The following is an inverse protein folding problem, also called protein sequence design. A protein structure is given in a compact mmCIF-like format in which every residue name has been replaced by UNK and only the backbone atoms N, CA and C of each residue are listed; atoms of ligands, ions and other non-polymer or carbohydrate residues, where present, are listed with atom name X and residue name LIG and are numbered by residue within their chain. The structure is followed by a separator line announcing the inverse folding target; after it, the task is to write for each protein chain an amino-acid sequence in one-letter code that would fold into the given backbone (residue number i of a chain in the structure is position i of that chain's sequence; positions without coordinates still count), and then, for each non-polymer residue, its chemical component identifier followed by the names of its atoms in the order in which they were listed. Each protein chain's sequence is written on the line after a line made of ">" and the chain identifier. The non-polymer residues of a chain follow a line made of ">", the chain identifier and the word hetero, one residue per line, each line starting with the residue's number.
data_IF_389379074573
#
_entry.id   IF_389379074573
#
_cell.length_a   1.000
_cell.length_b   1.000
_cell.length_c   1.000
_cell.angle_alpha   90.00
_cell.angle_beta   90.00
_cell.angle_gamma   90.00
#
_symmetry.space_group_name_H-M   'P 1'
#
loop_
_entity.id
_entity.type
_entity.pdbx_description
1 polymer ?
#
# COMPACT_ATOMS: atom_id res chain seq x y z
N UNK A 1 36.18 7.89 9.27
CA UNK A 1 35.42 8.73 8.13
C UNK A 1 34.42 8.60 7.87
N UNK A 2 33.65 8.96 8.58
CA UNK A 2 31.94 8.46 8.36
C UNK A 2 31.16 9.41 7.81
N UNK A 3 31.11 8.29 5.94
CA UNK A 3 29.91 8.85 5.15
C UNK A 3 28.31 8.89 5.98
N UNK A 4 28.21 10.40 6.21
CA UNK A 4 26.62 10.55 6.24
C UNK A 4 25.85 10.43 5.07
N UNK A 5 25.15 9.01 5.66
CA UNK A 5 23.72 9.31 5.14
C UNK A 5 22.90 10.24 4.92
N UNK A 6 23.20 11.12 4.04
CA UNK A 6 22.33 12.42 3.64
C UNK A 6 21.20 11.53 3.35
N UNK A 7 19.71 11.69 3.88
CA UNK A 7 18.54 10.75 3.85
C UNK A 7 18.02 11.40 2.19
N UNK A 8 17.20 9.94 1.52
CA UNK A 8 17.01 11.18 -0.07
C UNK A 8 16.07 12.29 -0.07
N UNK A 9 14.79 12.53 1.61
CA UNK A 9 14.88 13.48 1.72
C UNK A 9 15.31 14.88 1.34
N UNK A 10 16.63 15.08 1.72
CA UNK A 10 17.55 16.62 1.77
C UNK A 10 17.96 16.26 0.40
N UNK A 11 18.07 15.95 -0.30
CA UNK A 11 18.70 15.68 -1.93
C UNK A 11 17.26 16.33 -2.50
N UNK A 12 16.19 15.46 -2.19
CA UNK A 12 14.56 16.26 -3.28
C UNK A 12 14.17 17.61 -2.85
N UNK A 13 14.45 17.97 -1.78
CA UNK A 13 14.19 19.64 -1.72
C UNK A 13 14.97 20.36 -2.73
N UNK A 14 16.13 20.08 -2.89
CA UNK A 14 17.10 20.71 -3.38
C UNK A 14 17.47 21.30 -5.06
N UNK A 15 16.29 20.34 -5.69
CA UNK A 15 16.44 20.65 -7.28
C UNK A 15 15.04 20.65 -7.41
N UNK A 16 14.14 21.03 -6.95
CA UNK A 16 12.84 22.73 -7.85
C UNK A 16 11.64 21.48 -8.05
N UNK A 17 10.87 22.11 -7.78
CA UNK A 17 9.58 22.42 -8.38
C UNK A 17 8.30 21.16 -8.92
N UNK A 18 9.08 19.92 -9.71
CA UNK A 18 8.43 18.96 -10.44
C UNK A 18 7.32 18.32 -9.85
N UNK A 19 7.67 17.73 -8.44
CA UNK A 19 6.75 16.80 -7.87
C UNK A 19 5.47 17.86 -7.06
N UNK A 20 4.32 17.16 -7.31
CA UNK A 20 3.21 17.75 -6.43
C UNK A 20 2.78 18.14 -5.06
N UNK A 21 2.54 19.21 -4.70
CA UNK A 21 2.74 19.67 -3.32
C UNK A 21 2.62 18.12 -2.27
N UNK A 22 1.88 17.25 -2.29
CA UNK A 22 1.35 16.00 -1.49
C UNK A 22 2.48 15.21 -1.82
N UNK A 23 3.24 14.79 -2.90
CA UNK A 23 4.42 14.09 -3.22
C UNK A 23 5.26 14.47 -2.36
N UNK A 24 5.68 15.53 -2.12
CA UNK A 24 6.85 16.59 -1.74
C UNK A 24 6.77 16.29 -0.14
N UNK A 25 5.36 15.84 0.11
CA UNK A 25 5.05 15.49 1.93
C UNK A 25 5.32 14.05 2.39
N UNK A 26 5.02 13.52 1.60
CA UNK A 26 4.77 12.02 1.77
C UNK A 26 6.32 11.49 2.55
N UNK A 27 6.13 11.07 3.30
CA UNK A 27 7.03 9.55 4.09
C UNK A 27 6.88 8.29 4.38
N UNK A 28 7.00 7.51 3.24
CA UNK A 28 6.52 6.24 2.78
C UNK A 28 7.36 5.15 3.22
N UNK A 29 8.39 5.83 3.93
CA UNK A 29 9.71 4.79 3.73
C UNK A 29 10.57 4.31 3.12
N UNK A 30 11.35 3.71 2.81
CA UNK A 30 12.57 3.39 1.46
C UNK A 30 11.86 1.97 1.56
N UNK A 31 11.77 1.78 -0.63
CA UNK A 31 12.13 0.12 -0.76
C UNK A 31 13.46 0.04 -1.11
N UNK A 32 13.66 -1.20 -1.21
CA UNK A 32 15.13 -0.81 -1.78
C UNK A 32 15.23 -1.36 -3.13
N UNK A 33 15.35 -1.75 -3.91
CA UNK A 33 15.34 -1.42 -5.46
C UNK A 33 14.07 -2.02 -6.24
N UNK A 34 12.67 -1.10 -5.71
CA UNK A 34 11.74 -1.70 -6.35
C UNK A 34 11.55 -1.96 -8.03
N UNK A 35 11.14 -3.42 -7.73
CA UNK A 35 10.69 -3.84 -9.53
C UNK A 35 12.76 -4.06 -10.71
N UNK A 36 13.47 -4.07 -9.59
CA UNK A 36 14.81 -3.97 -10.19
C UNK A 36 15.10 -2.46 -10.60
N UNK A 37 14.61 -1.48 -10.42
CA UNK A 37 14.54 -0.01 -11.03
C UNK A 37 16.36 0.49 -10.42
N UNK A 38 17.48 0.00 -11.25
CA UNK A 38 18.31 0.99 -10.89
C UNK A 38 18.47 1.63 -11.72
N UNK A 39 18.02 2.08 -12.71
CA UNK A 39 17.77 3.26 -13.80
C UNK A 39 17.86 4.26 -13.56
N UNK A 40 18.57 5.39 -13.24
CA UNK A 40 18.50 6.94 -13.00
C UNK A 40 17.84 7.13 -11.85
N UNK A 41 18.52 6.88 -10.97
CA UNK A 41 17.19 6.88 -9.47
C UNK A 41 17.01 8.75 -9.22
N UNK A 42 17.43 9.68 -10.10
CA UNK A 42 16.85 11.21 -10.07
C UNK A 42 16.04 11.58 -11.25
N UNK A 43 15.51 10.88 -12.15
CA UNK A 43 14.82 11.32 -13.02
C UNK A 43 13.45 11.25 -12.40
N UNK A 44 12.63 12.51 -13.02
CA UNK A 44 11.29 12.32 -12.23
C UNK A 44 10.67 11.86 -12.70
N UNK A 45 10.22 10.77 -13.37
CA UNK A 45 9.47 9.45 -13.69
C UNK A 45 10.31 8.80 -12.84
N UNK A 46 11.11 8.21 -12.07
CA UNK A 46 11.59 7.26 -11.16
C UNK A 46 11.26 8.02 -9.84
N UNK A 47 11.21 8.80 -9.45
CA UNK A 47 10.29 9.56 -8.51
C UNK A 47 9.06 9.62 -7.75
N UNK A 48 8.12 10.01 -9.47
CA UNK A 48 6.99 9.63 -9.33
C UNK A 48 6.63 8.14 -8.81
N UNK A 49 7.29 7.35 -9.84
CA UNK A 49 7.52 5.82 -9.99
C UNK A 49 7.34 5.01 -7.77
N UNK A 50 8.53 5.69 -7.73
CA UNK A 50 8.79 5.26 -6.21
C UNK A 50 7.79 5.61 -5.47
N UNK A 51 7.46 6.80 -5.68
CA UNK A 51 6.31 7.44 -4.32
C UNK A 51 4.56 6.40 -4.86
N UNK A 52 4.53 6.10 -6.07
CA UNK A 52 3.18 5.31 -6.24
C UNK A 52 3.71 3.91 -5.81
N UNK A 53 4.75 3.46 -5.91
CA UNK A 53 5.05 2.09 -5.55
C UNK A 53 5.37 1.71 -3.73
N UNK A 54 6.12 2.58 -3.38
CA UNK A 54 5.51 2.99 -1.72
C UNK A 54 4.18 3.17 -1.24
N UNK A 55 3.55 4.11 -1.94
CA UNK A 55 1.99 4.11 -1.80
C UNK A 55 1.24 2.47 -2.04
N UNK A 56 1.35 1.94 -3.39
CA UNK A 56 0.99 0.65 -3.10
C UNK A 56 0.92 -0.32 -1.87
N UNK A 57 2.00 0.02 -1.34
CA UNK A 57 2.53 -1.10 -0.01
C UNK A 57 2.16 -0.38 0.93
N UNK A 58 1.26 0.36 0.95
CA UNK A 58 0.55 1.01 2.36
C UNK A 58 -0.61 1.34 1.96
N UNK A 59 -1.34 0.52 0.73
CA UNK A 59 -2.82 0.48 0.22
C UNK A 59 -3.16 1.94 -0.07
N UNK A 60 -2.43 3.31 -0.61
CA UNK A 60 -2.85 4.23 -1.03
C UNK A 60 -3.10 4.01 -2.39
N UNK A 61 -4.08 3.02 -2.96
CA UNK A 61 -3.83 2.23 -4.15
C UNK A 61 -4.67 3.80 -5.23
N UNK A 62 -5.20 4.64 -4.97
CA UNK A 62 -5.79 6.11 -5.56
C UNK A 62 -4.29 7.07 -5.74
N UNK A 63 -3.96 7.19 -4.86
CA UNK A 63 -2.50 7.92 -5.20
C UNK A 63 -1.49 7.30 -5.33
N UNK A 64 -1.13 5.94 -5.96
CA UNK A 64 -0.41 4.63 -6.48
C UNK A 64 -0.71 5.21 -7.97
N UNK A 65 -2.06 4.84 -8.08
CA UNK A 65 -2.53 5.20 -10.04
C UNK A 65 -2.37 6.72 -10.37
N UNK A 66 -2.04 7.66 -9.48
CA UNK A 66 -2.04 8.69 -9.93
C UNK A 66 -0.45 9.11 -9.66
N UNK A 67 0.55 8.68 -9.07
CA UNK A 67 1.94 9.00 -9.16
C UNK A 67 2.11 7.66 -10.34
N UNK A 68 1.64 6.26 -9.98
CA UNK A 68 1.93 5.95 -12.02
C UNK A 68 1.63 6.67 -13.12
N UNK A 69 0.95 7.38 -12.92
CA UNK A 69 0.31 8.09 -14.38
C UNK A 69 1.13 8.75 -14.71
N UNK A 70 1.29 10.09 -13.43
CA UNK A 70 2.95 10.83 -13.56
C UNK A 70 3.97 10.63 -13.81
N UNK A 71 4.26 9.59 -13.57
CA UNK A 71 5.71 8.88 -14.49
C UNK A 71 5.30 8.48 -15.54
N UNK A 72 4.32 7.80 -15.94
CA UNK A 72 4.58 7.83 -17.46
C UNK A 72 3.83 8.93 -18.56
N UNK A 73 3.46 9.61 -17.82
CA UNK A 73 3.75 11.22 -18.59
C UNK A 73 4.87 12.10 -18.79
N UNK A 74 5.76 11.87 -17.91
CA UNK A 74 7.54 11.99 -18.24
C UNK A 74 8.23 10.87 -19.05
N UNK A 75 7.67 9.48 -18.86
CA UNK A 75 8.40 8.35 -19.57
C UNK A 75 7.54 7.47 -20.03
N UNK A 76 6.60 7.65 -21.16
CA UNK A 76 5.77 6.40 -21.17
C UNK A 76 6.19 4.86 -21.65
N UNK A 77 7.85 5.03 -21.54
CA UNK A 77 9.04 3.34 -22.37
C UNK A 77 8.92 3.05 -20.37
N UNK A 78 8.94 3.80 -19.64
CA UNK A 78 9.25 3.04 -18.23
C UNK A 78 8.61 2.30 -17.90
N UNK A 79 9.18 0.58 -18.40
CA UNK A 79 8.46 -0.22 -17.98
C UNK A 79 8.16 -0.77 -16.63
N UNK A 80 8.63 -0.28 -15.59
CA UNK A 80 8.23 -0.53 -13.83
C UNK A 80 7.34 0.50 -13.56
N UNK A 81 7.00 1.59 -14.13
CA UNK A 81 5.74 2.14 -13.61
C UNK A 81 4.66 1.75 -14.59
N UNK A 82 4.51 0.95 -15.34
CA UNK A 82 3.53 -0.04 -16.00
C UNK A 82 3.39 -1.39 -15.31
N UNK A 83 4.24 -1.90 -14.43
CA UNK A 83 4.65 -3.03 -14.18
C UNK A 83 3.62 -2.38 -12.73
N UNK A 84 3.87 -1.54 -12.10
CA UNK A 84 3.10 -0.91 -10.98
C UNK A 84 1.54 -0.37 -10.84
N UNK A 85 1.66 0.45 -11.88
CA UNK A 85 0.30 0.38 -12.42
C UNK A 85 -0.41 -0.57 -12.73
N UNK A 86 -0.04 -1.76 -13.14
CA UNK A 86 -0.92 -3.09 -13.32
C UNK A 86 -0.93 -3.97 -11.90
N UNK A 87 -0.28 -3.68 -10.64
CA UNK A 87 -0.38 -4.36 -9.73
C UNK A 87 -0.93 -3.77 -8.77
N UNK A 88 -1.14 -1.54 -8.59
CA UNK A 88 -2.10 -1.56 -7.75
C UNK A 88 -3.77 -1.98 -8.68
N UNK A 89 -4.17 -1.84 -9.64
CA UNK A 89 -5.05 -2.84 -10.28
C UNK A 89 -5.09 -4.14 -9.54
N UNK A 90 -4.15 -5.12 -9.85
CA UNK A 90 -4.17 -6.60 -8.72
C UNK A 90 -5.11 -5.98 -7.43
N UNK A 91 -3.93 -5.18 -7.11
CA UNK A 91 -4.00 -5.14 -5.43
C UNK A 91 -5.41 -4.62 -5.15
N UNK A 92 -5.56 -3.56 -5.55
CA UNK A 92 -7.45 -3.02 -5.63
C UNK A 92 -8.56 -4.10 -5.78
N UNK A 93 -7.92 -4.95 -6.68
CA UNK A 93 -8.33 -6.29 -6.49
C UNK A 93 -8.58 -7.84 -6.24
N UNK A 94 -7.91 -7.53 -5.26
CA UNK A 94 -7.62 -9.06 -4.43
C UNK A 94 -8.92 -9.27 -3.54
N UNK A 95 -8.99 -10.69 -3.29
CA UNK A 95 -10.07 -11.31 -1.91
C UNK A 95 -10.32 -10.21 -1.18
N UNK A 96 -9.45 -9.84 -0.66
CA UNK A 96 -9.31 -8.62 0.70
C UNK A 96 -10.51 -7.45 0.33
N UNK A 97 -10.70 -6.87 -0.86
CA UNK A 97 -11.72 -5.71 -1.17
C UNK A 97 -12.96 -6.41 -2.11
N UNK A 98 -12.93 -8.10 -1.74
CA UNK A 98 -13.88 -8.59 -2.46
C UNK A 98 -14.25 -8.06 -4.03
N UNK A 99 -13.13 -7.29 -4.79
CA UNK A 99 -13.49 -6.67 -6.10
C UNK A 99 -12.68 -6.84 -6.68
N UNK A 100 -12.96 -6.60 -8.55
CA UNK A 100 -12.61 -7.66 -9.38
C UNK A 100 -12.89 -6.43 -10.98
N UNK A 101 -12.29 -5.00 -11.43
CA UNK A 101 -12.35 -4.41 -12.34
C UNK A 101 -11.06 -5.39 -13.24
N UNK A 102 -11.76 -6.31 -14.05
CA UNK A 102 -10.94 -7.25 -15.04
C UNK A 102 -10.84 -6.86 -16.00
N UNK A 103 -11.93 -5.57 -16.63
CA UNK A 103 -12.14 -5.25 -17.67
C UNK A 103 -10.80 -4.03 -17.67
N UNK A 104 -10.76 -3.48 -16.95
CA UNK A 104 -10.38 -2.09 -16.42
C UNK A 104 -8.38 -2.61 -16.53
N UNK A 105 -8.57 -3.67 -15.91
CA UNK A 105 -6.86 -4.25 -15.99
C UNK A 105 -6.57 -4.43 -17.20
N UNK A 106 -7.21 -5.71 -18.05
CA UNK A 106 -7.11 -6.25 -19.21
C UNK A 106 -6.89 -5.04 -20.15
N UNK A 107 -7.81 -3.80 -19.98
CA UNK A 107 -7.31 -2.50 -20.79
C UNK A 107 -6.09 -1.84 -20.62
N UNK A 108 -5.94 -2.07 -19.59
CA UNK A 108 -4.02 -0.98 -19.08
C UNK A 108 -3.67 -2.28 -19.68
N UNK A 109 -3.60 -3.30 -19.50
CA UNK A 109 -2.82 -4.53 -20.04
C UNK A 109 -2.39 -4.62 -21.18
N UNK A 110 -3.30 -4.23 -22.09
CA UNK A 110 -3.61 -3.88 -23.79
C UNK A 110 -2.95 -2.77 -23.76
N UNK A 111 -2.84 -1.67 -23.32
CA UNK A 111 -2.55 -0.08 -23.44
C UNK A 111 -0.87 -0.38 -23.33
N UNK A 112 -0.56 -0.98 -22.12
CA UNK A 112 0.83 -1.27 -21.78
C UNK A 112 1.86 -1.93 -23.45
N UNK A 113 1.23 -3.05 -23.78
CA UNK A 113 1.89 -3.58 -24.77
C UNK A 113 1.98 -3.03 -25.80
N UNK A 114 0.68 -2.39 -26.37
CA UNK A 114 0.62 -1.73 -27.30
C UNK A 114 1.94 -0.63 -27.42
N UNK A 115 2.06 0.47 -26.16
CA UNK A 115 3.66 1.27 -26.22
C UNK A 115 4.53 0.47 -26.34
N UNK A 116 5.13 -0.91 -25.62
CA UNK A 116 6.21 -1.83 -25.53
C UNK A 116 6.40 -2.02 -27.00
N UNK A 117 5.49 -2.34 -27.82
CA UNK A 117 5.73 -2.61 -29.46
C UNK A 117 5.97 -1.41 -30.35
N UNK A 118 4.88 -0.34 -29.93
CA UNK A 118 5.53 0.80 -31.20
C UNK A 118 6.41 1.52 -30.57
N UNK A 119 7.05 1.18 -29.74
CA UNK A 119 8.32 2.00 -28.64
C UNK A 119 9.85 0.88 -29.41
N UNK A 120 9.47 0.21 -29.47
CA UNK A 120 10.31 -1.29 -29.77
C UNK A 120 10.85 -1.52 -27.91
N UNK A 121 10.28 -1.09 -27.36
CA UNK A 121 10.82 -0.83 -25.54
C UNK A 121 11.43 -2.95 -25.63
N UNK A 122 12.72 -2.96 -24.77
CA UNK A 122 13.65 -4.09 -24.74
C UNK A 122 13.02 -4.68 -23.01
N UNK A 123 12.22 -5.58 -23.36
CA UNK A 123 11.77 -6.35 -21.73
C UNK A 123 13.37 -6.86 -21.34
N UNK A 124 13.72 -6.54 -20.09
CA UNK A 124 14.86 -7.51 -19.54
C UNK A 124 14.08 -8.91 -19.02
N UNK A 125 14.71 -10.02 -18.91
CA UNK A 125 14.41 -11.36 -18.29
C UNK A 125 13.64 -11.01 -17.22
N UNK A 126 14.15 -9.86 -16.00
CA UNK A 126 13.06 -9.83 -14.72
C UNK A 126 11.32 -9.40 -15.35
N UNK A 127 12.19 -7.91 -15.95
CA UNK A 127 10.46 -7.26 -16.27
C UNK A 127 9.31 -7.69 -17.13
N UNK A 128 10.03 -8.64 -18.21
CA UNK A 128 9.29 -9.97 -18.81
C UNK A 128 8.54 -10.84 -17.67
N UNK A 129 9.36 -11.20 -16.97
CA UNK A 129 8.54 -12.55 -15.66
C UNK A 129 7.68 -11.72 -14.91
N UNK A 130 7.87 -10.45 -14.39
CA UNK A 130 6.98 -9.84 -13.31
C UNK A 130 5.47 -9.99 -14.16
N UNK A 131 6.06 -8.99 -15.68
CA UNK A 131 4.43 -9.21 -17.00
C UNK A 131 3.99 -10.14 -16.61
N UNK A 132 4.18 -11.10 -17.17
CA UNK A 132 3.56 -12.33 -16.98
C UNK A 132 3.07 -12.90 -15.74
N UNK A 133 3.99 -12.64 -14.99
CA UNK A 133 2.94 -12.82 -13.45
C UNK A 133 2.03 -11.91 -13.18
N UNK A 134 1.94 -10.49 -13.32
CA UNK A 134 0.81 -10.31 -13.05
C UNK A 134 -0.66 -10.19 -14.50
N UNK A 135 -0.50 -10.65 -15.36
CA UNK A 135 -1.30 -10.79 -16.18
C UNK A 135 -2.47 -12.28 -15.60
N UNK A 136 -1.33 -13.52 -15.05
CA UNK A 136 -1.71 -14.42 -14.63
C UNK A 136 -3.34 -13.93 -14.05
N UNK A 137 -3.46 -12.91 -13.08
CA UNK A 137 -4.44 -12.51 -12.23
C UNK A 137 -5.86 -12.32 -13.11
N UNK A 138 -5.17 -11.64 -13.93
CA UNK A 138 -6.96 -11.15 -15.23
C UNK A 138 -7.23 -12.33 -16.28
N UNK A 139 -6.45 -13.20 -16.33
CA UNK A 139 -6.33 -14.26 -17.46
C UNK A 139 -7.21 -14.62 -17.22
N UNK A 140 -7.61 -15.19 -15.99
CA UNK A 140 -9.29 -16.04 -15.36
C UNK A 140 -10.42 -15.13 -15.53
N UNK A 141 -11.69 -15.20 -15.59
CA UNK A 141 -12.90 -15.07 -15.38
C UNK A 141 -13.75 -14.71 -13.83
N UNK A 142 -13.09 -15.61 -12.90
CA UNK A 142 -13.41 -16.27 -11.63
C UNK A 142 -12.33 -15.82 -10.93
N UNK A 143 -12.94 -15.14 -9.59
CA UNK A 143 -11.34 -14.69 -8.48
C UNK A 143 -10.52 -15.46 -7.73
N UNK A 144 -11.53 -16.90 -7.70
CA UNK A 144 -10.97 -18.07 -7.24
C UNK A 144 -10.01 -18.54 -8.25
N UNK A 145 -10.38 -18.71 -9.07
CA UNK A 145 -8.94 -19.94 -10.61
C UNK A 145 -8.00 -18.59 -10.15
N UNK A 146 -8.35 -17.69 -10.25
CA UNK A 146 -7.17 -16.25 -10.71
C UNK A 146 -6.43 -16.14 -9.49
N UNK A 147 -6.53 -16.40 -8.52
CA UNK A 147 -5.61 -16.50 -6.70
C UNK A 147 -4.61 -17.03 -7.27
N UNK A 148 -5.33 -18.70 -7.53
CA UNK A 148 -4.53 -19.72 -7.34
C UNK A 148 -3.32 -19.88 -8.36
N UNK A 149 -3.99 -19.06 -9.76
CA UNK A 149 -2.79 -19.60 -10.58
C UNK A 149 -1.51 -18.02 -10.32
N UNK A 150 -2.40 -16.99 -10.41
CA UNK A 150 -1.30 -15.89 -9.71
C UNK A 150 -0.81 -16.46 -8.37
N UNK A 151 -0.86 -17.01 -7.30
CA UNK A 151 0.09 -17.99 -6.40
C UNK A 151 0.73 -18.36 -6.87
N UNK A 152 0.90 -19.57 -7.78
CA UNK A 152 1.83 -20.10 -8.29
C UNK A 152 2.89 -19.59 -9.45
N UNK A 153 2.35 -18.30 -9.94
CA UNK A 153 3.27 -17.20 -10.84
C UNK A 153 3.97 -16.90 -9.97
N UNK A 154 3.68 -15.91 -8.92
CA UNK A 154 4.73 -15.44 -7.89
C UNK A 154 5.31 -16.39 -7.04
N UNK A 155 5.14 -17.57 -6.77
CA UNK A 155 6.16 -18.73 -6.29
C UNK A 155 7.23 -18.76 -7.73
N UNK A 156 7.09 -19.00 -9.44
CA UNK A 156 8.08 -19.08 -9.65
C UNK A 156 8.62 -18.00 -10.23
N UNK A 157 7.90 -16.77 -10.47
CA UNK A 157 8.77 -15.46 -9.96
C UNK A 157 9.57 -15.33 -8.72
N UNK A 158 9.59 -15.60 -7.42
CA UNK A 158 10.22 -15.54 -6.19
C UNK A 158 11.30 -16.90 -6.37
N UNK A 159 11.05 -17.49 -6.75
CA UNK A 159 12.22 -18.90 -7.17
C UNK A 159 13.16 -18.81 -8.19
N UNK A 160 13.09 -17.60 -9.29
CA UNK A 160 13.60 -17.16 -10.55
C UNK A 160 14.20 -16.19 -9.85
N UNK A 161 14.04 -15.21 -9.00
CA UNK A 161 14.56 -14.30 -8.63
C UNK A 161 14.20 -14.02 -6.90
N UNK A 162 15.00 -14.82 -6.17
CA UNK A 162 15.30 -15.04 -5.01
C UNK A 162 16.04 -14.13 -4.03
N UNK A 163 16.82 -13.49 -4.09
CA UNK A 163 17.37 -11.84 -3.58
C UNK A 163 15.77 -10.97 -3.86
N UNK A 164 15.32 -10.76 -4.65
CA UNK A 164 14.29 -10.20 -4.92
C UNK A 164 13.38 -9.80 -3.71
N UNK A 165 13.39 -8.92 -2.74
CA UNK A 165 12.34 -8.49 -1.18
C UNK A 165 11.30 -7.88 -1.79
N UNK A 166 11.05 -7.25 -2.68
CA UNK A 166 9.50 -6.73 -3.10
C UNK A 166 9.21 -7.37 -3.45
N UNK A 167 9.56 -8.64 -4.68
CA UNK A 167 8.34 -9.98 -5.28
C UNK A 167 8.17 -10.74 -3.74
N UNK A 168 8.65 -10.74 -2.87
CA UNK A 168 9.22 -11.87 -2.11
C UNK A 168 7.76 -11.17 -1.07
N UNK A 169 7.97 -9.96 -0.68
CA UNK A 169 7.05 -9.06 -0.30
C UNK A 169 5.38 -8.93 -0.35
N UNK A 170 5.19 -9.32 -1.81
CA UNK A 170 4.04 -9.32 -2.35
C UNK A 170 3.70 -10.90 -2.60
N UNK A 171 4.74 -11.64 -2.53
CA UNK A 171 4.33 -12.94 -2.20
C UNK A 171 3.65 -13.20 -0.71
N UNK A 172 4.40 -12.79 -0.10
CA UNK A 172 3.90 -12.54 1.59
C UNK A 172 1.71 -11.75 1.52
N UNK A 173 1.89 -10.78 0.69
CA UNK A 173 0.25 -10.49 0.44
C UNK A 173 -0.41 -11.68 -0.38
N UNK A 174 0.04 -11.51 -1.30
CA UNK A 174 -0.66 -13.08 -2.05
C UNK A 174 -1.24 -14.03 -1.33
N UNK A 175 -0.34 -14.82 -0.44
CA UNK A 175 -0.27 -15.80 0.72
C UNK A 175 -1.64 -15.20 1.71
N UNK A 176 -1.30 -13.75 2.61
CA UNK A 176 -2.39 -12.95 3.23
C UNK A 176 -3.77 -13.72 2.59
N UNK A 177 -3.80 -12.76 1.37
CA UNK A 177 -5.27 -13.16 0.15
C UNK A 177 -6.04 -14.41 0.54
N UNK A 178 -4.69 -15.43 0.01
CA UNK A 178 -5.34 -17.12 0.22
C UNK A 178 -6.10 -17.04 1.25
N UNK A 179 -5.16 -16.95 2.62
CA UNK A 179 -5.08 -17.22 4.26
C UNK A 179 -7.10 -16.29 4.47
N UNK A 180 -7.27 -15.76 3.74
CA UNK A 180 -8.77 -15.18 3.88
C UNK A 180 -9.83 -15.92 3.57
N UNK A 181 -10.00 -16.77 2.35
CA UNK A 181 -10.52 -17.84 1.55
C UNK A 181 -10.16 -19.13 2.68
N UNK A 182 -8.82 -19.35 2.62
CA UNK A 182 -8.59 -21.18 3.66
C UNK A 182 -9.34 -20.96 5.10
N UNK A 183 -9.39 -19.43 5.41
CA UNK A 183 -10.00 -19.06 7.37
C UNK A 183 -11.52 -19.50 7.20
N UNK A 184 -12.05 -19.32 5.91
CA UNK A 184 -14.11 -19.23 6.05
C UNK A 184 -13.70 -20.72 5.63
N UNK A 185 -13.24 -21.86 4.91
CA UNK A 185 -13.16 -22.74 3.81
C UNK A 185 -12.61 -23.63 5.12
N UNK A 186 -11.82 -23.66 6.06
CA UNK A 186 -11.23 -24.24 6.52
C UNK A 186 -11.16 -24.56 8.24
N UNK A 187 -12.52 -23.25 8.36
CA UNK A 187 -12.62 -22.91 9.62
C UNK A 187 -11.73 -22.77 10.78
N UNK A 188 -10.38 -22.50 10.18
CA UNK A 188 -9.28 -21.99 10.82
C UNK A 188 -8.93 -20.47 11.34
N UNK A 189 -8.64 -20.23 12.62
CA UNK A 189 -8.39 -18.90 12.55
C UNK A 189 -6.55 -18.48 12.07
N UNK A 190 -5.87 -19.80 12.03
CA UNK A 190 -4.61 -19.96 11.50
C UNK A 190 -3.79 -20.84 10.52
N UNK A 191 -5.00 -20.20 9.11
CA UNK A 191 -4.77 -21.17 8.08
C UNK A 191 -3.26 -21.01 7.64
N UNK A 192 -3.30 -22.54 6.54
CA UNK A 192 -1.65 -22.96 6.43
C UNK A 192 -1.27 -21.93 5.51
N UNK A 193 -2.16 -20.63 4.16
CA UNK A 193 -1.07 -20.01 3.71
C UNK A 193 -0.82 -18.59 4.68
N UNK A 194 -1.51 -18.59 5.74
CA UNK A 194 -1.37 -17.17 6.78
C UNK A 194 0.31 -17.71 7.35
N UNK A 195 0.36 -18.75 7.59
CA UNK A 195 1.78 -19.37 8.15
C UNK A 195 3.01 -19.17 6.72
N UNK A 196 2.47 -19.45 5.29
CA UNK A 196 3.77 -18.83 4.75
C UNK A 196 3.99 -17.76 4.32
N UNK A 197 3.03 -16.80 4.21
CA UNK A 197 2.68 -15.47 4.15
C UNK A 197 3.90 -14.90 5.26
N UNK A 198 3.68 -15.38 6.80
CA UNK A 198 4.83 -14.96 8.14
C UNK A 198 6.16 -15.37 7.51
N UNK A 199 6.12 -16.86 7.15
CA UNK A 199 7.76 -17.12 6.68
C UNK A 199 8.34 -16.65 5.55
N UNK A 200 7.69 -16.31 5.12
CA UNK A 200 8.33 -15.45 3.27
C UNK A 200 9.03 -14.05 3.88
N UNK A 201 7.56 -13.35 4.42
CA UNK A 201 8.03 -11.96 5.16
C UNK A 201 8.90 -12.34 6.28
N UNK A 202 9.08 -12.99 7.04
CA UNK A 202 10.00 -13.04 8.36
C UNK A 202 11.15 -12.66 7.55
N UNK A 203 11.54 -13.48 6.01
CA UNK A 203 13.17 -13.51 5.48
C UNK A 203 13.31 -12.41 5.07
N UNK A 204 12.08 -11.70 4.66
CA UNK A 204 12.38 -10.13 4.13
C UNK A 204 13.11 -9.40 4.90
N UNK A 205 12.37 -9.50 5.64
CA UNK A 205 12.45 -8.51 7.48
C UNK A 205 14.05 -8.60 7.78
N UNK A 206 14.75 -9.83 7.86
CA UNK A 206 15.79 -10.18 8.22
C UNK A 206 16.73 -9.71 7.42
N UNK A 207 16.48 -9.62 6.01
CA UNK A 207 16.78 -8.94 5.04
C UNK A 207 17.24 -7.53 4.96
N UNK A 208 15.91 -7.00 4.57
CA UNK A 208 15.33 -5.49 4.87
C UNK A 208 14.59 -5.11 6.55
N UNK A 209 15.24 -4.96 7.36
CA UNK A 209 14.17 -4.55 8.16
C UNK A 209 13.12 -3.59 8.49
N UNK A 210 13.72 -2.53 7.95
CA UNK A 210 12.43 -1.11 7.26
C UNK A 210 12.05 -1.18 6.28
N UNK A 211 12.20 -2.49 5.50
CA UNK A 211 10.98 -2.57 4.48
C UNK A 211 9.57 -2.35 4.42
N UNK A 212 8.80 -1.10 4.11
CA UNK A 212 7.18 -1.18 4.84
C UNK A 212 6.36 -1.80 4.46
N UNK A 213 6.38 -2.14 3.27
CA UNK A 213 5.24 -3.55 2.71
C UNK A 213 5.25 -4.76 3.62
N UNK A 214 6.91 -5.10 3.60
CA UNK A 214 6.69 -6.36 4.51
C UNK A 214 6.02 -6.22 5.91
N UNK A 215 6.82 -4.75 6.59
CA UNK A 215 6.21 -4.48 8.08
C UNK A 215 5.33 -4.47 7.88
N UNK A 216 4.07 -4.02 6.87
CA UNK A 216 2.90 -3.73 6.80
C UNK A 216 2.05 -5.08 7.34
N UNK A 217 2.59 -6.34 6.05
CA UNK A 217 1.65 -7.38 5.75
C UNK A 217 2.12 -8.12 7.00
N UNK A 218 3.28 -8.27 7.74
CA UNK A 218 3.70 -8.84 8.88
C UNK A 218 2.38 -8.55 9.93
N UNK A 219 2.25 -7.35 10.56
CA UNK A 219 1.31 -6.88 11.36
C UNK A 219 -0.33 -7.35 10.93
N UNK A 220 -0.42 -7.61 9.77
CA UNK A 220 -2.19 -8.30 8.89
C UNK A 220 -1.47 -9.59 9.34
N UNK A 221 -0.88 -10.64 9.02
CA UNK A 221 -0.37 -11.98 8.77
C UNK A 221 0.02 -12.13 10.93
N UNK A 222 -0.28 -11.61 11.39
CA UNK A 222 -0.46 -11.39 13.23
C UNK A 222 -1.50 -11.19 13.67
N UNK A 223 -2.92 -10.36 12.50
CA UNK A 223 -3.91 -9.94 12.89
C UNK A 223 -4.81 -11.34 13.32
N UNK A 224 -4.82 -11.81 14.31
CA UNK A 224 -5.71 -12.98 14.37
C UNK A 224 -5.95 -13.00 15.89
N UNK A 225 -6.91 -13.28 16.49
CA UNK A 225 -7.85 -13.45 17.66
C UNK A 225 -6.88 -14.37 18.68
N UNK A 226 -5.68 -14.50 19.11
CA UNK A 226 -4.51 -15.05 19.15
C UNK A 226 -3.19 -14.16 19.94
N UNK A 227 -3.62 -14.09 21.17
CA UNK A 227 -2.42 -13.01 21.90
C UNK A 227 -1.08 -13.32 21.49
N UNK A 228 -0.76 -14.72 21.46
CA UNK A 228 0.47 -15.02 20.88
C UNK A 228 1.43 -14.06 19.59
N UNK A 229 0.27 -14.36 18.37
CA UNK A 229 0.70 -13.71 17.36
C UNK A 229 0.60 -12.15 17.50
N UNK A 230 -0.16 -11.71 18.16
CA UNK A 230 -0.35 -10.49 18.64
C UNK A 230 1.08 -9.76 19.59
N UNK A 231 1.76 -10.24 20.72
CA UNK A 231 2.91 -10.19 20.81
C UNK A 231 4.00 -10.13 19.51
N UNK A 232 3.79 -10.95 18.65
CA UNK A 232 4.79 -10.90 17.76
C UNK A 232 4.64 -9.62 17.36
N UNK A 233 3.63 -9.58 16.69
CA UNK A 233 3.54 -8.13 16.02
C UNK A 233 3.65 -6.58 16.64
N UNK A 234 4.05 -7.03 18.06
CA UNK A 234 4.44 -5.20 18.67
C UNK A 234 5.32 -4.71 17.78
N UNK A 235 6.93 -5.66 17.61
CA UNK A 235 8.13 -4.84 16.85
C UNK A 235 7.40 -4.37 15.88
N UNK A 236 6.96 -5.06 14.67
CA UNK A 236 6.72 -4.43 13.46
C UNK A 236 5.63 -3.48 13.51
N UNK A 237 4.64 -3.26 14.84
CA UNK A 237 3.70 -1.81 15.03
C UNK A 237 4.20 -0.80 15.36
N UNK A 238 5.45 -1.25 15.76
CA UNK A 238 6.09 0.06 16.53
C UNK A 238 7.31 0.98 15.20
N UNK A 239 7.69 -0.29 14.52
CA UNK A 239 8.51 0.35 13.52
C UNK A 239 7.78 0.71 12.05
N UNK A 240 6.80 0.08 11.40
CA UNK A 240 5.99 0.44 10.44
C UNK A 240 5.22 2.14 10.64
N UNK A 241 4.73 2.23 12.20
CA UNK A 241 4.12 3.52 12.21
C UNK A 241 5.39 4.84 12.25
N UNK A 242 6.61 4.78 12.64
CA UNK A 242 7.61 5.14 12.49
C UNK A 242 8.22 5.18 11.22
N UNK A 243 8.67 4.09 10.35
CA UNK A 243 8.60 4.33 9.37
C UNK A 243 8.23 5.18 8.10
N UNK A 244 6.76 4.93 8.53
CA UNK A 244 5.74 5.18 7.17
C UNK A 244 4.47 6.13 8.35
N UNK A 245 5.19 7.17 8.24
CA UNK A 245 4.27 8.74 8.65
C UNK A 245 3.19 9.43 8.05
N UNK A 246 3.37 9.35 7.11
CA UNK A 246 2.40 10.11 6.14
C UNK A 246 1.28 9.28 5.23
N UNK A 247 1.29 8.09 5.86
CA UNK A 247 -0.14 7.06 5.18
C UNK A 247 -0.79 7.03 6.58
N UNK A 248 -2.47 7.85 5.70
CA UNK A 248 -2.96 7.21 7.36
C UNK A 248 -3.40 5.84 7.39
N UNK A 249 -2.94 4.98 6.31
CA UNK A 249 -3.55 3.49 7.25
C UNK A 249 -1.99 3.22 7.89
N UNK A 250 -0.96 3.69 7.41
CA UNK A 250 -0.25 2.82 8.00
C UNK A 250 0.20 3.44 9.58
N UNK A 251 -0.74 4.59 9.58
CA UNK A 251 -0.74 5.03 11.37
C UNK A 251 -1.81 4.37 11.83
N UNK A 252 -2.54 3.89 11.43
CA UNK A 252 -3.87 2.75 11.40
C UNK A 252 -3.46 1.48 11.72
N UNK A 253 -2.38 0.61 11.49
CA UNK A 253 -2.05 -0.47 11.30
C UNK A 253 -1.59 -0.82 12.49
N UNK A 254 -0.89 -0.28 13.43
CA UNK A 254 -0.74 -0.49 15.09
C UNK A 254 -1.62 -0.57 15.61
N UNK A 255 -2.74 -0.38 15.15
CA UNK A 255 -4.22 -0.46 16.34
C UNK A 255 -4.35 -1.88 15.85
N UNK A 256 -4.29 -2.80 15.16
CA UNK A 256 -5.03 -3.94 15.25
C UNK A 256 -3.66 -5.07 16.00
N UNK A 257 -2.71 -4.39 16.38
CA UNK A 257 -1.72 -5.03 17.20
C UNK A 257 -2.42 -4.78 19.04
N UNK A 258 -2.70 -3.53 19.01
CA UNK A 258 -2.58 -2.80 20.16
C UNK A 258 -3.84 -3.14 20.73
N UNK A 259 -5.26 -3.14 20.04
CA UNK A 259 -6.48 -3.74 20.60
C UNK A 259 -6.24 -5.32 21.03
N UNK A 260 -5.46 -5.96 20.12
CA UNK A 260 -5.60 -7.91 20.21
C UNK A 260 -4.39 -7.89 21.56
N UNK A 261 -3.66 -6.78 22.15
CA UNK A 261 -3.23 -6.77 23.51
C UNK A 261 -3.99 -6.00 24.49
N UNK A 262 -4.88 -5.06 24.61
CA UNK A 262 -6.04 -4.77 25.55
C UNK A 262 -5.01 -3.30 25.53
N UNK A 263 -4.20 -2.28 24.86
CA UNK A 263 -3.26 -1.48 24.51
C UNK A 263 -4.45 -0.14 24.12
N UNK A 264 -5.63 -0.07 24.61
CA UNK A 264 -6.43 0.84 24.13
C UNK A 264 -6.10 2.42 23.94
N UNK A 265 -5.32 2.97 24.54
CA UNK A 265 -4.79 4.43 25.02
C UNK A 265 -3.86 4.62 23.76
N UNK A 266 -3.18 3.63 23.50
CA UNK A 266 -2.20 3.44 22.10
C UNK A 266 -2.93 3.32 20.87
N UNK A 267 -4.01 2.44 21.16
CA UNK A 267 -4.82 2.20 19.94
C UNK A 267 -5.29 3.44 19.56
N UNK A 268 -6.34 4.25 20.58
CA UNK A 268 -6.74 5.63 19.85
C UNK A 268 -5.73 6.89 20.11
N UNK A 269 -4.36 6.55 20.19
CA UNK A 269 -3.27 7.75 19.82
C UNK A 269 -3.44 7.81 18.59
N UNK A 270 -2.94 6.39 18.02
CA UNK A 270 -2.35 6.10 16.37
C UNK A 270 -3.61 5.93 15.42
N UNK A 271 -4.66 6.03 15.83
CA UNK A 271 -5.87 6.26 15.27
C UNK A 271 -6.08 7.45 15.18
N UNK A 272 -5.82 9.19 16.18
CA UNK A 272 -6.12 10.01 15.79
C UNK A 272 -5.11 10.61 14.40
N UNK A 273 -3.55 10.37 15.27
CA UNK A 273 -2.46 10.05 13.89
C UNK A 273 -3.05 9.62 12.44
N UNK A 274 -3.42 8.61 12.34
CA UNK A 274 -4.28 8.27 10.77
C UNK A 274 -5.19 9.49 10.53
N UNK A 275 -5.95 9.88 11.36
CA UNK A 275 -6.97 10.85 10.70
C UNK A 275 -6.00 11.94 10.67
N UNK A 276 -5.34 12.63 11.58
CA UNK A 276 -4.72 14.02 11.34
C UNK A 276 -3.34 13.83 9.64
N UNK A 277 -3.10 12.47 9.46
CA UNK A 277 -2.50 12.15 8.43
C UNK A 277 -3.11 12.19 6.64
N UNK A 278 -4.26 11.62 7.40
CA UNK A 278 -5.55 12.10 6.39
C UNK A 278 -5.87 13.22 5.88
N UNK A 279 -6.25 13.93 6.56
CA UNK A 279 -6.38 15.30 6.65
C UNK A 279 -5.51 16.38 5.95
N UNK A 280 -4.50 16.16 6.36
CA UNK A 280 -3.07 16.96 5.72
C UNK A 280 -3.11 16.34 4.57
N UNK A 281 -3.23 15.26 3.91
CA UNK A 281 -2.90 14.90 2.60
C UNK A 281 -3.97 15.16 2.05
N UNK A 282 -5.53 14.99 1.92
CA UNK A 282 -6.44 15.89 1.35
C UNK A 282 -6.06 17.59 1.25
N UNK A 283 -5.77 18.09 2.27
CA UNK A 283 -5.57 19.96 2.27
C UNK A 283 -4.33 19.45 1.30
N UNK A 284 -3.34 19.14 1.14
CA UNK A 284 -1.93 19.32 0.25
C UNK A 284 -2.41 19.00 -1.14
N UNK A 285 -3.69 17.88 -1.50
CA UNK A 285 -3.89 17.55 -2.76
C UNK A 285 -5.08 18.76 -3.43
N UNK A 286 -6.11 18.94 -2.97
CA UNK A 286 -6.69 20.23 -2.89
C UNK A 286 -5.91 21.83 -3.04
N UNK A 287 -4.60 21.65 -2.86
CA UNK A 287 -3.95 22.76 -2.79
C UNK A 287 -4.57 23.81 -1.83
N UNK A 288 -5.16 23.63 -0.36
CA UNK A 288 -5.48 24.24 0.71
C UNK A 288 -4.31 24.77 1.37
N UNK A 289 -3.45 23.88 1.40
CA UNK A 289 -2.17 23.74 2.19
C UNK A 289 -1.00 23.69 1.62
N UNK A 290 0.30 24.81 2.00
CA UNK A 290 1.42 24.08 1.21
C UNK A 290 2.19 22.99 1.91
N UNK A 291 3.38 22.18 1.14
CA UNK A 291 3.83 21.37 1.76
C UNK A 291 4.80 21.76 2.99
N UNK A 292 4.84 23.28 3.30
CA UNK A 292 5.63 23.62 4.18
C UNK A 292 5.07 23.89 5.76
N UNK A 293 4.04 23.79 5.40
CA UNK A 293 2.84 24.47 6.54
C UNK A 293 2.46 23.44 7.21
N UNK A 294 2.77 22.16 6.61
CA UNK A 294 1.63 20.82 7.45
C UNK A 294 2.28 20.72 8.75
N UNK A 295 3.35 21.02 9.39
CA UNK A 295 4.04 20.96 10.57
C UNK A 295 3.59 21.73 11.66
N UNK A 296 2.76 22.53 11.46
CA UNK A 296 2.13 23.82 11.97
C UNK A 296 1.05 23.67 12.75
N UNK A 297 -0.19 22.51 12.24
CA UNK A 297 -1.49 22.30 12.69
C UNK A 297 -1.80 21.58 14.03
N UNK A 298 -2.55 21.88 14.95
CA UNK A 298 -3.24 20.47 15.85
C UNK A 298 -4.18 20.04 15.16
N UNK A 299 -4.34 18.70 15.87
CA UNK A 299 -5.66 18.17 15.66
C UNK A 299 -6.85 18.67 15.40
N UNK A 300 -7.31 19.34 16.61
CA UNK A 300 -8.25 20.59 16.71
C UNK A 300 -7.99 21.45 15.75
N UNK A 301 -7.66 21.99 15.50
CA UNK A 301 -7.62 22.69 14.31
C UNK A 301 -7.64 22.27 12.93
N UNK A 302 -6.84 21.04 12.61
CA UNK A 302 -7.41 20.27 11.33
C UNK A 302 -9.15 19.74 12.02
N UNK A 303 -9.49 19.98 12.45
CA UNK A 303 -10.98 19.06 13.23
C UNK A 303 -11.81 20.49 12.30
N UNK A 304 -11.54 21.37 13.44
CA UNK A 304 -12.13 22.41 13.21
C UNK A 304 -12.30 22.80 11.78
N UNK A 305 -11.06 23.21 10.53
CA UNK A 305 -10.76 22.95 9.65
C UNK A 305 -12.15 22.01 8.91
N UNK A 306 -11.81 20.86 8.93
CA UNK A 306 -12.64 19.69 8.46
C UNK A 306 -14.25 20.31 8.74
N UNK A 307 -14.91 20.51 9.57
CA UNK A 307 -15.89 20.89 9.77
C UNK A 307 -16.55 22.27 9.20
N UNK A 308 -15.47 23.40 9.04
CA UNK A 308 -15.69 24.56 8.67
C UNK A 308 -15.96 24.60 7.12
N UNK A 309 -15.59 23.51 6.07
CA UNK A 309 -15.38 23.59 5.01
C UNK A 309 -16.61 22.48 4.22
N UNK A 310 -17.76 22.30 5.04
CA UNK A 310 -18.43 21.16 4.61
C UNK A 310 -17.94 19.87 4.28
N UNK A 311 -17.93 18.84 5.04
CA UNK A 311 -17.11 17.30 4.86
C UNK A 311 -17.11 16.99 3.47
N UNK A 312 -18.16 17.26 2.72
CA UNK A 312 -18.83 16.79 1.73
C UNK A 312 -17.19 16.68 0.95
N UNK A 313 -16.06 17.92 0.74
CA UNK A 313 -15.42 18.05 -0.15
C UNK A 313 -13.39 17.06 -0.26
N UNK A 314 -13.54 17.36 1.40
CA UNK A 314 -12.45 16.69 2.28
C UNK A 314 -12.52 14.98 2.49
N UNK A 315 -13.88 14.42 2.41
CA UNK A 315 -13.91 12.82 2.80
C UNK A 315 -13.41 12.42 1.38
N UNK A 316 -13.34 13.15 0.53
CA UNK A 316 -12.98 12.54 -0.89
C UNK A 316 -11.80 12.32 -1.51
N UNK A 317 -10.85 12.81 -1.09
CA UNK A 317 -9.53 12.75 -1.18
C UNK A 317 -8.79 11.39 -0.67
N UNK A 318 -9.01 10.18 0.45
CA UNK A 318 -8.54 9.51 0.68
C UNK A 318 -9.73 8.14 1.06
N UNK A 319 -10.50 7.85 0.03
CA UNK A 319 -11.78 7.39 -0.30
C UNK A 319 -11.27 5.49 0.37
N UNK A 320 -10.32 5.43 0.24
CA UNK A 320 -10.17 3.57 0.88
C UNK A 320 -10.29 4.19 2.27
N UNK A 321 -10.10 5.14 3.05
CA UNK A 321 -10.16 5.51 4.48
C UNK A 321 -11.26 5.89 4.98
N UNK A 322 -12.31 6.35 4.38
CA UNK A 322 -13.59 6.86 4.83
C UNK A 322 -14.52 5.79 5.44
N UNK A 323 -14.19 4.62 5.47
CA UNK A 323 -14.41 3.42 6.32
C UNK A 323 -14.35 3.84 7.59
N UNK A 324 -13.44 4.49 7.55
CA UNK A 324 -12.69 4.38 9.30
C UNK A 324 -13.59 6.48 10.25
N UNK A 325 -14.64 6.88 9.25
CA UNK A 325 -14.67 8.11 10.30
C UNK A 325 -16.11 8.15 9.71
N UNK A 326 -17.04 8.28 11.62
CA UNK A 326 -18.21 8.49 11.22
C UNK A 326 -18.98 9.06 12.54
N UNK A 327 -19.81 9.95 12.06
CA UNK A 327 -20.42 10.71 13.24
C UNK A 327 -21.41 9.53 13.99
N UNK A 328 -21.51 9.46 15.48
CA UNK A 328 -22.71 8.65 16.07
C UNK A 328 -23.13 9.49 16.98
N UNK A 329 -24.04 9.71 16.84
CA UNK A 329 -24.97 11.03 17.96
C UNK A 329 -24.06 12.44 17.97
N UNK A 330 -23.40 13.07 17.50
CA UNK A 330 -22.61 14.14 17.55
C UNK A 330 -20.91 13.70 18.01
N UNK A 331 -20.94 12.38 18.20
CA UNK A 331 -19.19 12.40 18.44
C UNK A 331 -18.81 11.55 17.33
N UNK A 332 -17.18 11.51 16.52
CA UNK A 332 -16.35 11.33 15.85
C UNK A 332 -16.42 9.67 16.36
N UNK A 333 -16.92 8.71 15.66
CA UNK A 333 -16.12 7.20 15.85
C UNK A 333 -15.80 6.87 15.15
N UNK A 334 -13.84 7.05 15.20
CA UNK A 334 -12.72 5.95 14.30
C UNK A 334 -13.36 4.34 14.19
N UNK A 335 -14.44 4.36 13.34
CA UNK A 335 -14.48 2.60 12.77
C UNK A 335 -12.81 2.08 12.72
N UNK A 336 -12.44 1.16 14.09
CA UNK A 336 -11.01 -0.02 13.92
C UNK A 336 -12.04 -0.99 13.91
N UNK A 337 -12.92 -1.39 13.84
CA UNK A 337 -13.77 -2.87 14.15
C UNK A 337 -15.38 -3.11 13.04
N UNK A 338 -14.61 -2.82 11.70
CA UNK A 338 -15.97 -3.79 11.08
C UNK A 338 -15.61 -4.51 9.91
N UNK A 339 -14.26 -4.52 9.14
CA UNK A 339 -14.30 -4.80 7.88
C UNK A 339 -14.38 -6.40 7.33
N UNK A 340 -13.81 -7.10 8.54
CA UNK A 340 -14.14 -9.07 8.94
C UNK A 340 -15.76 -9.61 9.07
N UNK A 341 -16.77 -8.30 9.62
CA UNK A 341 -18.38 -8.63 9.93
C UNK A 341 -18.99 -8.01 8.81
N UNK A 342 -18.45 -6.92 7.58
CA UNK A 342 -19.61 -5.89 7.16
C UNK A 342 -20.31 -6.52 5.95
N UNK A 343 -19.64 -7.59 5.57
CA UNK A 343 -19.93 -7.65 3.81
C UNK A 343 -21.05 -9.15 4.33
N UNK A 344 -21.41 -9.76 5.38
CA UNK A 344 -22.28 -10.67 5.20
C UNK A 344 -23.98 -9.78 5.19
N UNK A 345 -24.47 -8.48 4.84
CA UNK A 345 -25.15 -7.80 4.56
C UNK A 345 -25.40 -6.73 3.21
N UNK A 346 -24.53 -7.08 2.17
CA UNK A 346 -24.83 -5.79 0.78
C UNK A 346 -25.92 -6.95 -0.31
N UNK A 347 -25.54 -8.17 0.17
CA UNK A 347 -26.82 -9.12 -0.95
C UNK A 347 -28.42 -9.48 -0.27
N UNK A 348 -28.71 -8.35 0.20
CA UNK A 348 -30.01 -8.35 0.82
C UNK A 348 -31.16 -6.66 0.92
N UNK A 349 -31.20 -6.11 -0.18
CA UNK A 349 -31.90 -5.16 -0.94
C UNK A 349 -31.82 -5.65 -2.01
#
# INVERSE_FOLDING_TARGET
>A
MQLTVISLWFLMNLLGFDLLPWERYVNLGSAGQPLGSAINQTSLAHQHFLIGYLCLHSFHYESAQEAFAMALEEDNTFVEAHIGRLLGFVSITQTLWEYMDREGTLQAWNETWAIFNNSNVTLTPYQLAYLNTVYQWFAYENISDGEDVFLQSMLNLTQTFPIDTDAQTQLGLVYLNIAIRETFELQMLEPPAMLEARKVLQKVLAQEPSHPGCLHYLIHACDIPRVGSAVQAIPYAHSYREIVRTASHAQHMATHTWIRIGAWPLAQEDNERSVNVSVILCMLKLNQMNSTDVLSFTFSELLIRLIVTEAQGLIVCDFEHVGHLYSVQGHMVIEGFFWLMYHGKRNQE
#
